data_IF_939573338323
#
_entry.id   IF_939573338323
#
_cell.length_a   1.000
_cell.length_b   1.000
_cell.length_c   1.000
_cell.angle_alpha   90.00
_cell.angle_beta   90.00
_cell.angle_gamma   90.00
#
_symmetry.space_group_name_H-M   'P 1'
#
loop_
_entity.id
_entity.type
_entity.pdbx_description
1 polymer ?
#
# COMPACT_ATOMS: atom_id res chain seq x y z
N UNK A 1 -2.76 -25.80 11.51
CA UNK A 1 -4.19 -24.51 11.95
C UNK A 1 -4.14 -23.36 10.64
N UNK A 2 -5.35 -23.92 10.21
CA UNK A 2 -5.45 -23.16 8.85
C UNK A 2 -5.70 -21.42 9.03
N UNK A 3 -5.27 -21.30 8.15
CA UNK A 3 -5.34 -19.76 8.00
C UNK A 3 -4.90 -18.62 6.66
N UNK A 4 -5.71 -17.72 6.92
CA UNK A 4 -5.62 -16.68 5.88
C UNK A 4 -4.42 -15.77 6.01
N UNK A 5 -3.59 -15.73 4.81
CA UNK A 5 -1.97 -15.13 4.80
C UNK A 5 -2.22 -14.16 3.92
N UNK A 6 -1.62 -13.51 4.62
CA UNK A 6 -0.98 -11.85 3.04
C UNK A 6 0.16 -11.25 3.07
N UNK A 7 0.63 -12.04 1.85
CA UNK A 7 1.93 -11.29 1.60
C UNK A 7 2.28 -9.91 0.71
N UNK A 8 0.59 -9.37 0.51
CA UNK A 8 0.94 -7.83 0.05
C UNK A 8 2.11 -7.65 -1.29
N UNK A 9 2.24 -6.57 -1.22
CA UNK A 9 3.09 -5.97 -2.43
C UNK A 9 4.45 -6.61 -2.71
N UNK A 10 5.06 -6.58 -4.05
CA UNK A 10 6.73 -7.01 -3.94
C UNK A 10 7.28 -6.05 -3.46
N UNK A 11 8.85 -6.10 -3.40
CA UNK A 11 9.51 -5.14 -2.32
C UNK A 11 9.65 -3.97 -3.21
N UNK A 12 9.60 -4.23 -5.05
CA UNK A 12 9.88 -3.10 -5.77
C UNK A 12 8.53 -2.23 -5.44
N UNK A 13 7.40 -2.78 -5.73
CA UNK A 13 6.17 -1.94 -5.55
C UNK A 13 6.28 -1.18 -4.34
N UNK A 14 6.18 -1.89 -3.26
CA UNK A 14 6.56 -1.88 -1.83
C UNK A 14 7.53 -0.05 -1.50
N UNK A 15 8.50 -0.10 -2.25
CA UNK A 15 9.59 0.96 -2.05
C UNK A 15 8.84 1.76 -3.16
N UNK A 16 8.44 1.58 -4.40
CA UNK A 16 7.89 2.43 -5.19
C UNK A 16 6.64 3.70 -4.38
N UNK A 17 5.63 3.08 -4.36
CA UNK A 17 4.38 3.72 -3.58
C UNK A 17 4.56 4.42 -2.08
N UNK A 18 5.34 3.49 -1.27
CA UNK A 18 5.80 3.63 0.00
C UNK A 18 6.55 5.00 0.12
N UNK A 19 7.61 5.12 -0.40
CA UNK A 19 8.32 6.06 -1.11
C UNK A 19 8.49 7.24 0.19
N UNK A 20 9.09 7.35 0.90
CA UNK A 20 8.98 8.61 1.68
C UNK A 20 10.09 9.70 1.67
N UNK A 21 10.10 11.00 1.88
CA UNK A 21 10.51 12.25 1.71
C UNK A 21 11.22 12.74 2.80
N UNK A 22 12.28 13.58 3.17
CA UNK A 22 12.05 14.78 4.30
C UNK A 22 11.30 15.60 3.31
N UNK A 23 10.02 16.03 4.39
CA UNK A 23 10.22 17.48 4.21
C UNK A 23 10.10 18.53 5.57
N UNK A 24 10.30 19.71 5.24
CA UNK A 24 10.01 20.72 6.23
C UNK A 24 9.06 21.17 6.93
N UNK A 25 8.72 20.42 7.74
CA UNK A 25 7.27 20.84 8.53
C UNK A 25 7.32 21.87 9.41
N UNK A 26 6.59 22.85 8.92
CA UNK A 26 6.14 23.89 9.45
C UNK A 26 4.94 24.14 10.07
N UNK A 27 4.95 24.77 11.18
CA UNK A 27 3.31 24.60 11.83
C UNK A 27 3.10 25.10 13.22
N UNK A 28 1.80 25.20 13.63
CA UNK A 28 1.62 25.95 15.27
C UNK A 28 0.71 24.87 15.61
N UNK A 29 1.55 24.42 17.08
CA UNK A 29 0.56 23.77 17.51
C UNK A 29 -0.28 24.56 18.86
N UNK A 30 -1.84 23.96 18.53
CA UNK A 30 -2.53 24.86 19.32
C UNK A 30 -3.15 23.67 20.96
N UNK A 31 -2.94 24.33 21.81
CA UNK A 31 -2.27 23.28 23.35
C UNK A 31 -3.87 23.70 24.03
N UNK A 32 -4.47 23.15 24.62
CA UNK A 32 -5.82 22.67 25.12
C UNK A 32 -6.26 24.20 25.96
N UNK A 33 -5.31 24.86 26.42
CA UNK A 33 -5.20 25.87 27.14
C UNK A 33 -5.40 27.12 25.87
N UNK A 34 -5.46 26.74 24.60
CA UNK A 34 -5.10 28.19 24.16
C UNK A 34 -4.02 28.63 23.66
N UNK A 35 -2.57 28.15 24.67
CA UNK A 35 -1.33 28.13 23.69
C UNK A 35 -0.83 27.98 22.17
N UNK A 36 -0.34 28.77 22.17
CA UNK A 36 0.07 28.43 20.48
C UNK A 36 1.55 28.33 20.10
N UNK A 37 2.16 27.28 20.09
CA UNK A 37 3.45 27.28 19.72
C UNK A 37 3.69 26.65 18.69
N UNK A 38 4.86 27.78 18.03
CA UNK A 38 5.60 27.48 16.44
C UNK A 38 6.36 26.01 16.42
N UNK A 39 6.59 25.68 15.53
CA UNK A 39 7.35 24.28 15.37
C UNK A 39 7.99 24.92 13.89
N UNK A 40 9.37 24.02 13.39
CA UNK A 40 9.43 23.86 12.17
C UNK A 40 10.51 22.63 12.41
N UNK A 41 10.21 21.55 11.78
CA UNK A 41 11.16 20.27 11.92
C UNK A 41 11.13 19.09 10.66
N UNK A 42 12.46 18.49 10.66
CA UNK A 42 12.43 17.84 9.29
C UNK A 42 11.75 16.58 9.54
N UNK A 43 10.78 15.80 8.81
CA UNK A 43 9.68 14.67 8.92
C UNK A 43 10.07 14.13 7.49
N UNK A 44 10.27 12.89 7.90
CA UNK A 44 10.02 11.51 6.77
C UNK A 44 8.32 11.74 6.53
N UNK A 45 8.16 11.90 5.24
CA UNK A 45 6.13 12.19 4.88
C UNK A 45 6.54 11.19 3.45
N UNK A 46 5.27 10.63 3.77
CA UNK A 46 4.81 9.55 2.74
C UNK A 46 4.58 10.59 0.83
N UNK A 47 5.17 10.30 0.05
CA UNK A 47 5.38 10.54 -0.87
C UNK A 47 4.05 10.66 -2.01
N UNK A 48 3.59 9.77 -1.92
CA UNK A 48 2.11 9.25 -2.03
C UNK A 48 0.97 9.59 -1.50
N UNK A 49 -0.05 9.94 -2.06
CA UNK A 49 -1.70 10.36 -1.43
C UNK A 49 -1.94 8.90 -1.40
N UNK A 50 -2.42 8.57 -0.06
CA UNK A 50 -3.10 6.65 0.29
C UNK A 50 -4.33 6.76 0.21
N UNK A 51 -5.03 6.44 -0.57
CA UNK A 51 -6.72 6.36 -0.59
C UNK A 51 -6.91 4.79 -0.17
N UNK A 52 -8.27 4.43 0.28
CA UNK A 52 -8.43 2.83 0.48
C UNK A 52 -9.33 2.60 -0.59
N UNK A 53 -9.55 1.55 -1.81
CA UNK A 53 -10.05 1.15 -2.51
C UNK A 53 -10.77 0.05 -2.63
N UNK A 54 -10.73 -0.65 -2.03
CA UNK A 54 -11.30 -2.54 -1.63
C UNK A 54 -11.05 -2.76 -0.33
N UNK A 55 -11.59 -3.87 -0.02
CA UNK A 55 -11.17 -4.84 0.85
C UNK A 55 -10.54 -6.26 0.68
N UNK A 56 -9.74 -6.93 0.91
CA UNK A 56 -9.73 -8.19 0.49
C UNK A 56 -10.48 -9.39 1.25
N UNK A 57 -11.66 -10.03 1.35
CA UNK A 57 -11.90 -10.83 1.95
C UNK A 57 -11.63 -12.44 2.17
N UNK A 58 -11.51 -12.61 3.61
CA UNK A 58 -10.90 -14.06 3.47
C UNK A 58 -11.77 -15.15 3.66
N UNK A 59 -10.85 -16.26 4.03
CA UNK A 59 -12.17 -17.24 3.70
C UNK A 59 -12.56 -17.96 5.62
N UNK A 60 -11.33 -17.60 6.37
CA UNK A 60 -11.50 -17.27 7.96
C UNK A 60 -11.59 -16.45 8.55
N UNK A 61 -11.65 -15.40 7.46
CA UNK A 61 -11.34 -13.69 8.24
C UNK A 61 -12.39 -12.70 7.42
N UNK A 62 -13.65 -12.11 7.99
CA UNK A 62 -13.84 -10.99 7.10
C UNK A 62 -13.43 -10.05 6.72
N UNK A 63 -12.57 -9.84 7.19
CA UNK A 63 -11.19 -8.76 6.04
C UNK A 63 -10.18 -9.67 6.09
N UNK A 64 -9.14 -9.59 5.77
CA UNK A 64 -7.35 -9.67 5.58
C UNK A 64 -7.01 -8.49 5.24
N UNK A 65 -6.73 -7.24 4.67
CA UNK A 65 -6.02 -6.59 3.85
C UNK A 65 -6.95 -5.47 3.82
N UNK A 66 -7.20 -4.63 3.70
CA UNK A 66 -7.52 -3.33 1.88
C UNK A 66 -6.40 -3.29 1.43
N UNK A 67 -7.10 -2.74 0.06
CA UNK A 67 -6.68 -2.29 -0.95
C UNK A 67 -6.56 -0.94 -1.17
N UNK A 68 -5.25 -0.52 -1.39
CA UNK A 68 -4.87 0.82 -2.05
C UNK A 68 -5.01 1.92 -2.87
N UNK A 69 -5.17 3.02 -3.16
CA UNK A 69 -4.75 3.65 -4.26
C UNK A 69 -3.89 4.72 -3.96
N UNK A 70 -2.80 4.78 -5.10
CA UNK A 70 -1.48 5.54 -4.51
C UNK A 70 -1.51 6.41 -5.87
N UNK A 71 -1.56 8.17 -5.80
CA UNK A 71 -1.45 9.30 -6.01
C UNK A 71 0.27 9.82 -5.97
N UNK A 72 0.83 9.37 -7.13
CA UNK A 72 1.85 9.91 -7.07
C UNK A 72 2.21 11.30 -6.88
N UNK A 73 3.51 12.16 -7.04
CA UNK A 73 3.34 13.85 -7.29
C UNK A 73 3.58 13.76 -9.01
N UNK A 74 4.10 12.93 -9.36
CA UNK A 74 4.14 12.96 -11.21
C UNK A 74 2.62 12.82 -11.98
N UNK A 75 1.76 12.48 -10.84
CA UNK A 75 0.51 12.43 -11.67
C UNK A 75 0.37 11.42 -12.15
N UNK A 76 0.90 9.92 -11.63
CA UNK A 76 0.66 8.92 -11.69
C UNK A 76 -0.24 8.38 -11.04
N UNK A 77 -1.01 7.29 -11.03
CA UNK A 77 -1.93 6.99 -9.79
C UNK A 77 -2.50 5.23 -10.47
N UNK A 78 -1.63 4.67 -9.26
CA UNK A 78 -1.67 3.01 -8.66
C UNK A 78 -2.35 2.04 -8.40
N UNK A 79 -3.43 1.48 -8.36
CA UNK A 79 -4.34 0.60 -7.60
C UNK A 79 -3.57 -0.93 -7.61
N UNK A 80 -3.55 -1.15 -5.87
CA UNK A 80 -4.26 -2.09 -5.63
C UNK A 80 -4.41 -3.62 -6.33
N UNK A 81 -4.02 -4.39 -6.37
CA UNK A 81 -5.56 -5.84 -6.88
C UNK A 81 -4.34 -7.26 -6.62
N UNK A 82 -5.43 -7.82 -6.27
CA UNK A 82 -4.91 -9.24 -5.76
C UNK A 82 -4.50 -10.06 -7.33
N UNK A 83 -3.24 -10.36 -7.51
CA UNK A 83 -2.93 -11.01 -8.30
C UNK A 83 -2.86 -12.44 -8.47
N UNK A 84 -2.76 -13.11 -7.57
CA UNK A 84 -3.09 -14.57 -6.82
C UNK A 84 -3.22 -15.16 -5.50
N UNK A 85 -3.53 -15.84 -5.37
CA UNK A 85 -4.02 -16.56 -4.35
C UNK A 85 -4.03 -18.01 -3.84
N UNK A 86 -2.71 -18.64 -3.61
CA UNK A 86 -2.32 -20.06 -3.87
C UNK A 86 -2.67 -20.56 -2.81
N UNK A 87 -2.96 -22.27 -2.42
CA UNK A 87 -3.39 -22.42 -1.30
C UNK A 87 -2.16 -23.52 -0.82
N UNK A 88 -1.82 -23.05 0.50
CA UNK A 88 -0.95 -23.94 0.72
C UNK A 88 -1.39 -23.32 2.38
N UNK A 89 -2.12 -24.96 3.18
CA UNK A 89 -3.29 -25.06 4.39
C UNK A 89 -3.26 -23.46 4.79
N UNK A 90 -3.99 -22.68 3.49
CA UNK A 90 -5.42 -21.88 3.34
C UNK A 90 -4.46 -20.85 2.55
N UNK A 91 -5.75 -19.65 1.90
CA UNK A 91 -4.73 -18.77 0.83
C UNK A 91 -3.99 -17.59 1.59
N UNK A 92 -2.89 -17.30 0.24
CA UNK A 92 -2.10 -16.70 0.62
C UNK A 92 -2.26 -14.97 -0.33
N UNK A 93 -2.56 -14.07 -0.05
CA UNK A 93 -2.93 -13.38 -0.92
C UNK A 93 -1.44 -12.01 -1.68
N UNK A 94 -1.35 -12.54 -2.66
CA UNK A 94 -0.70 -11.46 -3.30
C UNK A 94 -0.86 -10.64 -3.50
N UNK A 95 -0.15 -9.46 -3.59
CA UNK A 95 -0.90 -8.26 -4.32
C UNK A 95 0.05 -7.42 -5.30
N UNK A 96 -0.32 -6.97 -6.59
CA UNK A 96 0.51 -6.34 -7.36
C UNK A 96 -0.30 -4.89 -7.48
N UNK A 97 0.23 -3.95 -8.48
CA UNK A 97 0.29 -2.34 -8.78
C UNK A 97 -0.46 -2.71 -10.64
N UNK A 98 -1.48 -2.04 -10.58
CA UNK A 98 -1.66 -1.58 -12.28
C UNK A 98 -1.76 -0.05 -12.11
N UNK A 99 -1.59 0.42 -12.77
CA UNK A 99 -2.18 1.95 -13.55
C UNK A 99 -3.46 2.18 -13.36
N UNK A 100 -4.11 2.80 -13.00
CA UNK A 100 -5.05 3.54 -12.61
C UNK A 100 -6.12 3.79 -13.47
N UNK A 101 -5.40 4.42 -14.65
CA UNK A 101 -6.23 5.50 -15.38
C UNK A 101 -6.18 4.41 -17.12
N UNK A 102 -5.22 3.44 -17.24
CA UNK A 102 -5.35 2.57 -18.15
C UNK A 102 -5.58 1.19 -18.02
N UNK A 103 -5.45 0.66 -16.46
CA UNK A 103 -6.17 -0.81 -16.30
C UNK A 103 -4.82 -1.48 -16.45
N UNK A 104 -3.54 -1.38 -16.89
CA UNK A 104 -2.51 -2.00 -17.17
C UNK A 104 -1.29 -2.42 -16.17
N UNK A 105 -1.37 -3.30 -15.77
CA UNK A 105 -0.62 -4.08 -14.77
C UNK A 105 0.86 -3.37 -14.78
N UNK A 106 1.60 -2.63 -13.60
CA UNK A 106 2.84 -2.28 -14.10
C UNK A 106 3.85 -3.57 -13.35
N UNK A 107 4.65 -4.03 -14.60
CA UNK A 107 5.23 -5.16 -14.42
C UNK A 107 6.02 -5.73 -13.50
N UNK A 108 6.80 -4.70 -13.35
CA UNK A 108 7.86 -4.76 -12.09
C UNK A 108 7.12 -5.23 -10.66
N UNK A 109 5.59 -4.76 -10.53
CA UNK A 109 5.15 -4.92 -9.48
C UNK A 109 4.76 -6.54 -9.38
N UNK A 110 4.78 -6.97 -10.19
CA UNK A 110 4.32 -8.36 -10.49
C UNK A 110 4.76 -9.14 -9.38
N UNK A 111 4.52 -10.42 -8.81
CA UNK A 111 5.12 -10.96 -8.13
C UNK A 111 5.48 -12.20 -9.30
N UNK A 112 6.77 -13.00 -9.32
CA UNK A 112 6.90 -13.96 -10.43
C UNK A 112 6.47 -15.52 -10.07
N UNK A 113 6.64 -15.90 -10.93
CA UNK A 113 5.95 -17.56 -11.33
C UNK A 113 6.77 -18.84 -10.17
N UNK A 114 8.07 -18.61 -10.21
CA UNK A 114 8.32 -18.67 -8.99
C UNK A 114 8.22 -18.51 -7.65
N UNK A 115 7.73 -17.26 -7.37
CA UNK A 115 7.13 -17.08 -5.93
C UNK A 115 6.31 -17.13 -5.67
N UNK A 116 5.17 -17.17 -7.20
CA UNK A 116 3.86 -17.78 -6.76
C UNK A 116 3.29 -19.11 -6.92
N UNK A 117 4.24 -19.93 -6.51
CA UNK A 117 4.04 -21.19 -6.46
C UNK A 117 2.99 -22.36 -6.26
N UNK A 118 1.91 -22.50 -7.41
CA UNK A 118 0.40 -23.26 -7.59
C UNK A 118 -0.66 -22.03 -7.71
N UNK A 119 0.25 -20.77 -8.39
CA UNK A 119 -1.14 -19.89 -8.91
C UNK A 119 -1.11 -20.55 -10.55
#
# INVERSE_FOLDING_TARGET
MRMDQYRGLNEWATKKVLKREKARQVGVNIFEDGRKRKYSRWVKVPVARIRIIGTIAGVYKPTVAELHRYIMPDGKVYDEFVQCTPWSGGPVYHVALKDASTGKEVPESLWTDDELADC
#
